data_IF_457301890878
#
_entry.id   IF_457301890878
#
_cell.length_a   1.000
_cell.length_b   1.000
_cell.length_c   1.000
_cell.angle_alpha   90.00
_cell.angle_beta   90.00
_cell.angle_gamma   90.00
#
_symmetry.space_group_name_H-M   'P 1'
#
loop_
_entity.id
_entity.type
_entity.pdbx_description
1 polymer ?
#
# COMPACT_ATOMS: atom_id res chain seq x y z
N UNK A 1 6.42 -4.90 5.61
CA UNK A 1 5.16 -4.15 4.65
C UNK A 1 4.32 -3.57 5.92
N UNK A 2 3.55 -2.51 5.07
CA UNK A 2 2.46 -1.97 5.87
C UNK A 2 1.21 -2.70 6.41
N UNK A 3 0.61 -3.68 6.07
CA UNK A 3 0.09 -4.57 5.85
C UNK A 3 -0.17 -5.55 6.99
N UNK A 4 1.76 -6.10 7.22
CA UNK A 4 2.76 -7.01 8.37
C UNK A 4 2.42 -6.46 9.85
N UNK A 5 2.32 -4.96 9.69
CA UNK A 5 2.69 -4.03 10.43
C UNK A 5 0.96 -3.49 11.19
N UNK A 6 -0.05 -3.86 10.13
CA UNK A 6 -1.07 -3.79 10.86
C UNK A 6 -1.57 -5.02 11.32
N UNK A 7 -1.19 -6.12 11.08
CA UNK A 7 -1.79 -7.53 11.47
C UNK A 7 -1.12 -7.48 13.15
N UNK A 8 -0.09 -7.58 13.31
CA UNK A 8 0.58 -7.14 14.42
C UNK A 8 0.21 -6.09 14.94
N UNK A 9 -0.13 -4.86 15.13
CA UNK A 9 -1.12 -4.20 15.94
C UNK A 9 -2.52 -4.97 15.60
N UNK A 10 -3.23 -5.46 14.89
CA UNK A 10 -4.62 -6.38 15.42
C UNK A 10 -4.77 -7.79 15.90
N UNK A 11 -3.50 -8.33 15.87
CA UNK A 11 -3.84 -9.67 16.68
C UNK A 11 -2.73 -9.64 17.91
N UNK A 12 -1.83 -8.67 18.33
CA UNK A 12 -0.89 -8.85 18.88
C UNK A 12 -0.92 -7.17 19.92
N UNK A 13 -1.44 -6.34 19.80
CA UNK A 13 -1.75 -5.03 19.94
C UNK A 13 -0.06 -4.58 19.86
N UNK A 14 0.40 -5.18 19.04
CA UNK A 14 2.26 -4.16 18.75
C UNK A 14 2.32 -3.24 17.41
N UNK A 15 3.00 -2.31 18.29
CA UNK A 15 3.25 -1.07 17.03
C UNK A 15 5.41 -1.09 16.92
N UNK A 16 5.27 -0.72 15.91
CA UNK A 16 6.77 -0.33 15.63
C UNK A 16 7.30 0.72 16.81
N UNK A 17 8.62 0.28 17.02
CA UNK A 17 9.18 1.09 18.21
C UNK A 17 10.31 2.46 17.19
N UNK A 18 10.35 3.48 18.05
CA UNK A 18 10.92 4.79 17.50
C UNK A 18 9.94 5.27 16.18
N UNK A 19 11.05 5.95 15.64
CA UNK A 19 10.43 7.15 14.55
C UNK A 19 10.09 6.14 13.12
N UNK A 20 8.70 6.61 12.90
CA UNK A 20 8.63 5.35 11.63
C UNK A 20 7.89 6.27 10.52
N UNK A 21 8.53 6.15 9.32
CA UNK A 21 8.05 6.32 8.05
C UNK A 21 7.27 4.98 7.19
N UNK A 22 5.98 5.86 7.15
CA UNK A 22 5.35 4.85 6.20
C UNK A 22 5.48 5.74 4.58
N UNK A 23 5.59 4.89 3.56
CA UNK A 23 5.75 4.96 2.40
C UNK A 23 5.00 4.42 0.69
N UNK A 24 4.22 4.64 0.02
CA UNK A 24 3.33 3.59 -0.46
C UNK A 24 2.20 5.10 -0.98
N UNK A 25 0.82 4.24 -1.90
CA UNK A 25 -0.16 5.05 -2.54
C UNK A 25 -1.25 4.74 -1.85
N UNK A 26 -2.39 5.46 -2.30
CA UNK A 26 -3.93 5.07 -1.94
C UNK A 26 -4.05 4.55 -0.84
N UNK A 27 -5.69 4.53 -0.60
CA UNK A 27 -6.20 5.19 0.75
C UNK A 27 -5.96 4.26 1.85
N UNK A 28 -5.63 2.59 1.43
CA UNK A 28 -5.04 2.38 3.06
C UNK A 28 -3.62 2.28 3.41
N UNK A 29 -2.61 3.25 2.96
CA UNK A 29 -1.71 3.94 3.56
C UNK A 29 -2.20 5.02 4.43
N UNK A 30 -2.91 5.68 4.51
CA UNK A 30 -3.96 6.18 5.48
C UNK A 30 -4.59 6.05 6.53
N UNK A 31 -5.08 4.79 6.06
CA UNK A 31 -5.78 3.83 7.29
C UNK A 31 -5.19 3.36 7.94
N UNK A 32 -4.00 2.49 7.54
CA UNK A 32 -2.72 1.97 8.19
C UNK A 32 -2.04 3.23 9.19
N UNK A 33 -1.77 4.66 8.29
CA UNK A 33 -1.10 5.52 9.22
C UNK A 33 -1.58 6.13 10.44
N UNK A 34 -3.33 6.28 10.27
CA UNK A 34 -4.22 6.61 11.42
C UNK A 34 -3.94 5.35 12.39
N UNK A 35 -4.21 4.05 12.25
CA UNK A 35 -4.41 3.07 12.92
C UNK A 35 -3.52 2.83 13.59
N UNK A 36 -2.16 3.47 13.51
CA UNK A 36 -0.87 2.94 13.97
C UNK A 36 -0.67 4.20 14.59
N UNK A 37 -0.96 5.37 13.91
CA UNK A 37 -0.83 6.66 15.25
C UNK A 37 -1.89 6.61 16.24
N UNK A 38 -3.20 6.49 16.44
CA UNK A 38 -3.71 5.83 17.33
C UNK A 38 -3.37 4.93 18.38
N UNK A 39 -2.69 3.85 17.61
CA UNK A 39 -2.28 2.74 18.85
C UNK A 39 -0.76 3.71 19.07
N UNK A 40 -0.20 4.76 19.49
CA UNK A 40 0.71 5.40 19.90
C UNK A 40 2.19 5.02 19.15
N UNK A 41 2.00 4.80 18.17
CA UNK A 41 2.96 4.88 16.91
C UNK A 41 3.91 6.74 16.37
N UNK A 42 5.09 6.46 16.94
CA UNK A 42 5.55 7.70 16.31
C UNK A 42 5.84 7.69 14.89
N UNK A 43 5.19 8.37 14.33
CA UNK A 43 4.92 8.80 13.09
C UNK A 43 5.86 10.09 12.11
N UNK A 44 7.20 9.86 12.18
CA UNK A 44 8.16 10.94 11.34
C UNK A 44 7.61 11.39 9.94
N UNK A 45 6.91 10.50 9.50
CA UNK A 45 6.08 11.13 7.92
C UNK A 45 5.05 10.12 7.20
N UNK A 46 4.72 10.37 6.70
CA UNK A 46 3.73 9.32 5.61
C UNK A 46 4.23 9.94 3.94
N UNK A 47 4.70 9.55 3.15
CA UNK A 47 5.57 9.48 2.02
C UNK A 47 4.37 9.06 0.90
N UNK A 48 4.05 9.81 0.11
CA UNK A 48 2.70 9.29 -0.90
C UNK A 48 3.53 9.50 -1.65
N UNK A 49 3.62 8.54 -2.97
CA UNK A 49 4.48 8.42 -4.20
C UNK A 49 3.58 8.16 -5.33
N UNK A 50 2.01 8.50 -5.25
CA UNK A 50 1.72 9.18 -6.55
C UNK A 50 1.98 10.39 -6.77
N UNK A 51 2.15 10.48 -8.16
CA UNK A 51 2.62 11.53 -9.25
C UNK A 51 1.16 11.96 -9.43
N UNK A 52 1.44 13.28 -9.52
CA UNK A 52 0.27 14.36 -10.21
C UNK A 52 -0.21 13.95 -11.65
N UNK A 53 0.81 13.74 -12.96
CA UNK A 53 0.38 12.72 -13.71
C UNK A 53 -0.17 11.52 -13.60
N UNK A 54 -0.45 10.49 -12.96
CA UNK A 54 -1.12 9.45 -12.94
C UNK A 54 -2.43 10.17 -12.45
N UNK A 55 -2.62 10.87 -12.14
CA UNK A 55 -4.26 11.39 -12.02
C UNK A 55 -4.77 11.98 -13.28
N UNK A 56 -4.16 12.59 -13.98
CA UNK A 56 -4.66 12.67 -15.42
C UNK A 56 -4.33 11.45 -16.49
N UNK A 57 -3.88 10.24 -16.24
CA UNK A 57 -3.88 9.08 -17.13
C UNK A 57 -4.79 8.32 -16.35
N UNK A 58 -5.86 8.54 -15.09
CA UNK A 58 -6.93 8.39 -14.27
C UNK A 58 -8.08 8.91 -14.48
N UNK A 59 -7.80 9.90 -15.31
CA UNK A 59 -9.03 11.18 -15.96
C UNK A 59 -9.86 10.62 -17.20
N UNK A 60 -9.15 9.30 -18.10
CA UNK A 60 -10.02 9.15 -18.64
C UNK A 60 -10.74 8.23 -18.20
N UNK A 61 -10.47 7.36 -17.14
CA UNK A 61 -11.96 6.51 -16.70
C UNK A 61 -12.94 7.03 -15.48
N UNK A 62 -12.39 8.26 -15.61
CA UNK A 62 -13.54 9.43 -14.94
C UNK A 62 -15.03 8.90 -14.90
N UNK A 63 -15.66 8.31 -16.09
CA UNK A 63 -16.94 7.56 -15.81
C UNK A 63 -17.34 6.44 -14.87
N UNK A 64 -16.20 6.07 -14.70
CA UNK A 64 -16.35 4.40 -13.51
C UNK A 64 -15.51 5.21 -12.75
N UNK A 65 -14.97 6.35 -12.00
CA UNK A 65 -14.53 6.63 -10.84
C UNK A 65 -15.81 7.73 -10.25
N UNK A 66 -16.79 7.85 -11.11
CA UNK A 66 -18.06 8.23 -10.09
C UNK A 66 -18.88 7.41 -9.31
N UNK A 67 -18.32 5.93 -9.83
CA UNK A 67 -18.72 4.76 -8.69
C UNK A 67 -17.92 4.66 -7.40
N UNK A 68 -16.64 5.41 -7.57
CA UNK A 68 -15.60 5.37 -6.32
C UNK A 68 -14.93 6.47 -5.56
N UNK A 69 -16.54 6.55 -6.17
CA UNK A 69 -16.25 8.76 -5.30
C UNK A 69 -16.15 8.55 -3.84
N UNK A 70 -16.53 7.41 -3.37
CA UNK A 70 -16.86 7.22 -2.16
C UNK A 70 -15.30 6.50 -1.39
N UNK A 71 -14.84 6.11 -2.00
CA UNK A 71 -12.92 5.80 -1.84
C UNK A 71 -12.15 7.09 -1.78
N UNK A 72 -12.19 7.31 -2.82
CA UNK A 72 -11.73 8.34 -3.23
C UNK A 72 -11.79 9.80 -2.27
N UNK A 73 -13.17 10.00 -1.67
CA UNK A 73 -13.80 10.74 -0.42
C UNK A 73 -13.13 10.24 0.88
N UNK A 74 -13.43 9.68 0.99
CA UNK A 74 -12.93 8.56 2.36
C UNK A 74 -11.23 8.27 2.19
N UNK A 75 -10.28 8.29 1.26
CA UNK A 75 -8.89 8.22 1.16
C UNK A 75 -8.44 10.08 1.53
N UNK A 76 -9.04 10.90 1.21
CA UNK A 76 -9.04 12.57 1.28
C UNK A 76 -9.16 12.72 2.92
N UNK A 77 -10.32 12.40 3.11
CA UNK A 77 -10.56 12.94 4.77
C UNK A 77 -9.44 11.93 5.41
N UNK A 78 -9.41 10.72 5.36
CA UNK A 78 -8.36 10.40 6.28
C UNK A 78 -6.68 10.98 6.20
N UNK A 79 -6.67 11.52 5.14
CA UNK A 79 -5.24 12.56 4.63
C UNK A 79 -5.71 13.51 5.44
N UNK A 80 -6.57 14.52 5.23
CA UNK A 80 -6.73 15.92 6.26
C UNK A 80 -6.54 15.38 7.29
N UNK A 81 -7.30 14.74 8.32
CA UNK A 81 -7.06 13.71 9.31
C UNK A 81 -5.96 14.06 9.87
N UNK A 82 -5.46 13.14 9.15
CA UNK A 82 -3.93 13.13 9.58
C UNK A 82 -3.19 13.84 9.85
N UNK A 83 -3.07 15.11 8.83
CA UNK A 83 -2.31 16.39 8.66
C UNK A 83 -3.11 17.63 9.98
N UNK A 84 -4.56 17.41 10.09
CA UNK A 84 -4.95 18.26 11.43
C UNK A 84 -4.59 17.79 12.35
N UNK A 85 -3.60 16.27 12.87
CA UNK A 85 -2.72 15.34 13.80
C UNK A 85 -1.47 15.60 13.78
N UNK A 86 -1.69 16.53 12.72
CA UNK A 86 -0.30 17.37 12.96
C UNK A 86 1.01 16.70 12.25
N UNK A 87 0.47 15.19 11.57
CA UNK A 87 1.20 14.13 10.77
C UNK A 87 1.90 14.91 9.60
N UNK A 88 3.50 15.03 8.94
CA UNK A 88 4.03 15.14 7.86
C UNK A 88 3.61 14.04 6.84
N UNK A 89 2.72 14.62 6.19
CA UNK A 89 2.19 13.86 4.66
C UNK A 89 2.68 15.01 3.68
N UNK A 90 3.89 13.67 3.00
CA UNK A 90 4.66 14.33 1.62
C UNK A 90 4.14 13.87 0.62
N UNK A 91 3.50 14.32 -0.43
CA UNK A 91 2.83 13.93 -1.84
C UNK A 91 3.59 14.04 -3.07
N UNK A 92 3.81 13.32 -4.04
CA UNK A 92 4.69 12.84 -4.85
C UNK A 92 5.95 12.92 -4.99
N UNK A 93 6.15 11.56 -3.58
CA UNK A 93 7.64 11.57 -3.04
C UNK A 93 8.23 10.18 -4.56
N UNK A 94 9.46 10.42 -4.66
CA UNK A 94 10.20 9.31 -5.33
C UNK A 94 11.40 9.46 -4.72
N UNK A 95 12.10 8.64 -5.21
CA UNK A 95 13.74 8.01 -5.05
C UNK A 95 13.53 7.61 -3.44
N UNK A 96 12.86 7.42 -2.81
CA UNK A 96 13.20 6.59 -1.43
C UNK A 96 13.62 5.68 -1.06
N UNK A 97 15.47 5.52 -0.73
CA UNK A 97 15.84 5.03 -0.21
C UNK A 97 16.36 4.90 1.68
N UNK A 98 16.71 3.77 1.96
CA UNK A 98 16.71 3.51 3.57
C UNK A 98 18.16 3.43 3.72
N UNK A 99 18.46 4.16 4.50
CA UNK A 99 20.32 4.50 4.68
C UNK A 99 20.27 3.60 6.29
N UNK A 100 21.45 3.40 6.66
CA UNK A 100 21.82 2.62 7.79
C UNK A 100 23.14 1.92 7.82
N UNK A 101 23.25 1.26 9.06
CA UNK A 101 24.71 -0.06 8.95
C UNK A 101 24.05 -1.27 9.22
N UNK A 102 23.95 -1.36 10.78
CA UNK A 102 22.81 -2.59 11.42
C UNK A 102 21.57 -2.33 11.05
N UNK A 103 21.12 -1.23 11.34
CA UNK A 103 19.79 -0.99 11.52
C UNK A 103 19.22 0.49 10.65
N UNK A 104 18.24 0.36 10.18
CA UNK A 104 17.63 1.73 9.78
C UNK A 104 17.76 3.13 10.48
N UNK A 105 19.04 3.94 9.83
CA UNK A 105 18.76 4.85 10.78
C UNK A 105 18.48 6.48 9.91
N UNK A 106 18.35 6.42 9.07
CA UNK A 106 17.34 7.35 8.19
C UNK A 106 16.42 7.00 7.08
N UNK A 107 15.66 7.85 6.66
CA UNK A 107 14.96 7.65 5.23
C UNK A 107 15.34 9.13 4.42
N UNK A 108 15.97 8.94 3.56
CA UNK A 108 16.12 9.93 2.03
C UNK A 108 15.00 9.58 1.07
N UNK A 109 14.55 11.32 0.39
CA UNK A 109 13.35 10.86 -0.67
C UNK A 109 13.84 12.25 -1.28
N UNK A 110 13.36 12.28 -2.47
CA UNK A 110 13.03 13.30 -3.58
C UNK A 110 11.53 13.47 -3.31
N UNK A 111 11.17 15.17 -3.19
CA UNK A 111 9.93 15.99 -3.43
C UNK A 111 9.84 17.63 -3.95
N UNK A 112 9.09 17.76 -4.68
CA UNK A 112 9.28 18.68 -5.39
C UNK A 112 10.76 19.23 -5.76
N UNK A 113 11.22 18.70 -6.35
CA UNK A 113 12.49 17.99 -7.00
C UNK A 113 13.83 18.74 -6.01
N UNK A 114 13.36 18.57 -5.17
CA UNK A 114 14.57 18.49 -3.51
C UNK A 114 14.59 17.30 -2.42
N UNK A 115 15.88 16.51 -2.32
CA UNK A 115 16.32 16.15 -1.67
C UNK A 115 15.48 16.31 0.14
N UNK A 116 15.38 15.29 0.73
CA UNK A 116 15.25 15.46 2.01
C UNK A 116 15.62 14.14 2.80
N UNK A 117 15.97 14.06 3.85
CA UNK A 117 16.25 13.25 4.78
C UNK A 117 15.54 13.09 6.30
N UNK A 118 14.68 11.78 6.74
CA UNK A 118 14.52 11.74 7.98
C UNK A 118 14.56 10.67 8.94
N UNK A 119 15.16 11.51 10.20
CA UNK A 119 15.46 10.12 11.30
C UNK A 119 14.29 9.15 11.33
N UNK A 120 14.60 7.75 11.09
CA UNK A 120 13.50 6.47 11.14
C UNK A 120 14.03 5.22 11.31
N UNK A 121 13.35 4.07 12.44
CA UNK A 121 14.21 3.28 12.83
C UNK A 121 13.09 2.01 11.97
N UNK A 122 12.40 2.35 11.16
CA UNK A 122 11.38 1.39 10.87
C UNK A 122 10.62 2.15 9.78
N UNK A 123 10.79 1.53 8.29
CA UNK A 123 10.13 2.06 7.14
C UNK A 123 8.89 0.85 6.52
N UNK A 124 8.09 1.29 6.58
CA UNK A 124 6.66 0.59 6.10
C UNK A 124 6.40 1.10 4.92
N UNK A 125 6.23 -0.35 4.25
CA UNK A 125 6.00 0.00 2.91
C UNK A 125 4.51 -0.63 2.52
N UNK A 126 3.69 0.25 1.27
CA UNK A 126 2.11 0.12 0.78
C UNK A 126 2.37 0.51 -0.31
N UNK A 127 2.27 -0.58 -1.57
CA UNK A 127 2.29 -0.55 -3.01
C UNK A 127 0.93 -1.02 -3.52
N UNK A 128 -0.12 -1.15 -2.84
CA UNK A 128 -1.24 -1.71 -2.92
C UNK A 128 -1.49 -2.96 -2.66
N UNK A 129 -2.31 -3.29 -2.88
CA UNK A 129 -3.07 -4.59 -2.25
C UNK A 129 -2.55 -5.89 -3.66
N UNK A 130 -1.85 -6.77 -3.49
CA UNK A 130 -1.95 -8.18 -4.67
C UNK A 130 -2.16 -9.50 -3.74
N UNK A 131 -2.67 -10.46 -4.95
CA UNK A 131 -3.29 -11.82 -4.64
C UNK A 131 -2.23 -12.48 -4.05
N UNK A 132 -2.47 -13.23 -2.82
CA UNK A 132 -1.34 -14.58 -2.31
C UNK A 132 -1.88 -15.57 -3.65
N UNK A 133 -0.23 -15.55 -4.53
CA UNK A 133 -0.25 -16.47 -5.02
C UNK A 133 1.08 -17.83 -4.86
N UNK A 134 1.39 -17.81 -3.54
CA UNK A 134 2.27 -18.64 -3.08
C UNK A 134 2.15 -20.08 -3.29
N UNK A 135 0.75 -20.50 -2.83
CA UNK A 135 -0.07 -21.75 -3.32
C UNK A 135 -0.06 -22.35 -4.65
N UNK A 136 -0.78 -21.68 -5.54
CA UNK A 136 -0.92 -21.76 -7.01
C UNK A 136 0.10 -21.46 -7.66
N UNK A 137 1.21 -20.87 -7.07
CA UNK A 137 2.47 -20.83 -7.98
C UNK A 137 3.17 -22.46 -7.14
N UNK A 138 3.42 -22.77 -6.10
CA UNK A 138 3.34 -24.25 -5.62
C UNK A 138 3.17 -25.35 -6.50
N UNK A 139 1.79 -25.50 -6.58
CA UNK A 139 0.85 -26.32 -7.30
C UNK A 139 1.18 -26.59 -8.57
N UNK A 140 1.63 -25.11 -9.19
CA UNK A 140 2.00 -25.22 -10.97
C UNK A 140 0.94 -24.94 -11.87
N UNK A 141 0.66 -24.03 -10.93
CA UNK A 141 -1.25 -22.98 -11.62
C UNK A 141 -0.76 -21.97 -12.53
N UNK A 142 -1.42 -22.19 -13.72
CA UNK A 142 -0.67 -20.93 -14.84
C UNK A 142 -1.19 -19.91 -14.34
N UNK A 143 -0.55 -18.85 -14.25
CA UNK A 143 -0.37 -17.28 -13.59
C UNK A 143 -0.45 -16.25 -14.99
N UNK A 144 -1.30 -15.09 -15.30
CA UNK A 144 -1.16 -14.00 -16.14
C UNK A 144 -0.48 -12.59 -15.05
N UNK A 145 -0.02 -12.29 -16.24
CA UNK A 145 0.29 -10.41 -15.67
C UNK A 145 -1.22 -9.58 -15.98
N UNK A 146 -1.69 -8.71 -14.42
CA UNK A 146 -3.01 -8.65 -14.67
C UNK A 146 -2.61 -6.81 -14.28
N UNK A 147 -2.24 -6.28 -16.43
CA UNK A 147 -1.63 -4.87 -16.00
C UNK A 147 -2.88 -3.93 -15.62
N UNK A 148 -3.91 -3.71 -15.14
CA UNK A 148 -4.78 -2.29 -14.63
C UNK A 148 -4.25 -2.45 -13.39
N UNK A 149 -4.04 -3.68 -12.20
CA UNK A 149 -3.71 -3.41 -10.95
C UNK A 149 -2.38 -3.95 -10.81
N UNK A 150 -1.28 -4.20 -11.83
CA UNK A 150 0.12 -4.87 -12.00
C UNK A 150 0.55 -5.71 -10.91
N UNK A 151 0.03 -6.46 -10.90
CA UNK A 151 0.09 -8.23 -10.12
C UNK A 151 0.23 -9.07 -11.10
N UNK A 152 0.35 -10.38 -10.49
CA UNK A 152 0.15 -11.68 -10.78
C UNK A 152 -0.60 -12.13 -10.39
N UNK A 153 -1.65 -12.55 -10.63
CA UNK A 153 -2.75 -13.93 -10.63
C UNK A 153 -3.16 -15.15 -11.10
N UNK A 154 -3.48 -16.07 -10.32
CA UNK A 154 -4.04 -17.30 -10.99
C UNK A 154 -4.69 -17.24 -12.12
N UNK A 155 -4.72 -17.98 -13.71
CA UNK A 155 -5.79 -17.89 -14.64
C UNK A 155 -6.35 -18.98 -14.28
N UNK A 156 -8.04 -18.21 -13.85
CA UNK A 156 -9.33 -19.28 -13.94
C UNK A 156 -10.22 -19.02 -14.34
N UNK A 157 -11.15 -19.93 -14.58
CA UNK A 157 -12.35 -19.61 -15.13
C UNK A 157 -13.31 -19.22 -14.45
N UNK A 158 -14.82 -19.22 -14.86
CA UNK A 158 -15.83 -18.22 -13.88
C UNK A 158 -16.11 -18.88 -12.48
N UNK A 159 -15.91 -20.28 -12.22
CA UNK A 159 -16.31 -21.31 -11.18
C UNK A 159 -14.69 -20.89 -10.55
N UNK A 160 -13.73 -20.41 -10.43
CA UNK A 160 -12.17 -20.40 -9.94
C UNK A 160 -11.72 -21.18 -9.82
N UNK A 161 -11.61 -22.49 -11.16
CA UNK A 161 -10.96 -23.55 -11.17
C UNK A 161 -9.96 -22.94 -12.11
N UNK A 162 -8.49 -23.62 -11.94
CA UNK A 162 -7.50 -23.31 -12.41
C UNK A 162 -6.54 -24.41 -13.86
N UNK A 163 -5.37 -23.88 -14.09
CA UNK A 163 -4.78 -24.95 -14.91
C UNK A 163 -4.31 -26.39 -14.29
N UNK A 164 -4.55 -26.43 -13.07
CA UNK A 164 -4.31 -27.50 -12.52
C UNK A 164 -5.80 -28.58 -11.83
N UNK A 165 -5.99 -29.38 -12.34
CA UNK A 165 -7.64 -30.02 -12.57
C UNK A 165 -8.17 -30.16 -10.49
N UNK A 166 -7.18 -30.29 -9.46
CA UNK A 166 -7.48 -30.33 -8.25
C UNK A 166 -7.25 -29.44 -7.66
N UNK A 167 -7.19 -27.87 -8.29
CA UNK A 167 -7.28 -26.61 -7.59
C UNK A 167 -8.26 -25.64 -8.11
N UNK A 168 -9.06 -25.24 -7.07
CA UNK A 168 -9.92 -24.27 -7.54
C UNK A 168 -9.60 -23.06 -6.75
N UNK A 169 -9.71 -21.47 -6.79
CA UNK A 169 -9.11 -20.50 -6.07
C UNK A 169 -10.71 -19.51 -5.77
N UNK A 170 -10.71 -19.19 -4.71
CA UNK A 170 -11.99 -18.57 -4.54
C UNK A 170 -11.60 -17.03 -4.04
N UNK A 171 -12.05 -15.52 -3.58
CA UNK A 171 -11.73 -14.26 -3.28
C UNK A 171 -10.54 -13.96 -3.63
N UNK A 172 -10.05 -12.91 -2.84
CA UNK A 172 -8.77 -12.63 -3.15
C UNK A 172 -7.56 -13.30 -3.64
N UNK A 173 -7.28 -14.62 -3.66
CA UNK A 173 -6.40 -15.08 -4.21
C UNK A 173 -6.38 -15.48 -5.53
N UNK A 174 -7.85 -15.17 -6.47
CA UNK A 174 -7.90 -15.02 -7.40
C UNK A 174 -7.48 -13.83 -8.13
N UNK A 175 -7.54 -12.90 -7.36
CA UNK A 175 -7.22 -11.28 -8.03
C UNK A 175 -8.36 -10.29 -6.91
N UNK A 176 -7.55 -9.06 -6.72
CA UNK A 176 -8.15 -7.83 -5.98
C UNK A 176 -9.33 -7.25 -6.74
N UNK A 177 -10.61 -7.40 -6.48
CA UNK A 177 -11.64 -6.93 -7.38
C UNK A 177 -12.42 -6.01 -6.43
N UNK A 178 -12.02 -5.41 -5.45
CA UNK A 178 -12.57 -4.70 -4.18
C UNK A 178 -13.51 -5.57 -3.31
N UNK A 179 -13.87 -5.42 -2.18
CA UNK A 179 -15.01 -5.52 -1.43
C UNK A 179 -15.79 -4.23 -1.37
#
# INVERSE_FOLDING_TARGET
GAGAAQILLKTAGMVPDGPTVIAGNGPLLYLVANQLFSAGTEIAAILETTRFRDYFGAARYAFGALKANEYLSKGNRLMQELKRKGLRVQSGTTNIRADGNEKLETVRFTANHKEYEIEASTLLLHQGVVPNVQITRQMGATHEWYEPQRYWRPVTDEWGATSVETLAIAGDGAGIFGA
#
